data_IF_169923246674
#
_entry.id   IF_169923246674
#
_cell.length_a   1.000
_cell.length_b   1.000
_cell.length_c   1.000
_cell.angle_alpha   90.00
_cell.angle_beta   90.00
_cell.angle_gamma   90.00
#
_symmetry.space_group_name_H-M   'P 1'
#
loop_
_entity.id
_entity.type
_entity.pdbx_description
1 polymer ?
#
# COMPACT_ATOMS: atom_id res chain seq x y z
N UNK A 1 16.39 -61.27 -31.06
CA UNK A 1 17.56 -60.41 -31.35
C UNK A 1 17.06 -59.24 -32.17
N UNK A 2 17.42 -57.91 -31.89
CA UNK A 2 17.31 -56.78 -32.59
C UNK A 2 16.14 -56.43 -33.27
N UNK A 3 15.82 -55.12 -32.96
CA UNK A 3 15.25 -53.97 -33.34
C UNK A 3 15.41 -53.64 -34.92
N UNK A 4 14.61 -53.97 -35.89
CA UNK A 4 14.88 -52.53 -36.91
C UNK A 4 13.72 -51.44 -37.18
N UNK A 5 13.79 -50.11 -36.44
CA UNK A 5 13.33 -49.59 -36.79
C UNK A 5 12.69 -49.16 -38.81
N UNK A 6 11.44 -49.13 -38.46
CA UNK A 6 10.75 -48.54 -39.91
C UNK A 6 9.69 -48.06 -39.62
N UNK A 7 9.95 -46.33 -39.82
CA UNK A 7 8.65 -45.86 -38.96
C UNK A 7 7.92 -45.31 -40.54
N UNK A 8 6.40 -45.71 -40.77
CA UNK A 8 5.65 -45.43 -41.28
C UNK A 8 4.90 -44.38 -40.70
N UNK A 9 5.28 -43.27 -41.88
CA UNK A 9 4.41 -42.02 -42.22
C UNK A 9 2.86 -42.39 -42.34
N UNK A 10 2.14 -41.91 -41.54
CA UNK A 10 0.57 -42.05 -40.96
C UNK A 10 0.01 -42.52 -42.40
N UNK A 11 -1.16 -42.98 -42.44
CA UNK A 11 -2.69 -43.13 -42.40
C UNK A 11 -3.34 -43.45 -41.58
N UNK A 12 -4.37 -42.75 -41.28
CA UNK A 12 -5.57 -43.35 -40.78
C UNK A 12 -6.17 -44.80 -39.74
N UNK A 13 -6.62 -44.06 -38.70
CA UNK A 13 -6.76 -45.31 -37.68
C UNK A 13 -8.05 -45.58 -38.19
N UNK A 14 -8.47 -47.38 -37.70
CA UNK A 14 -9.63 -47.79 -37.40
C UNK A 14 -9.58 -48.33 -36.49
N UNK A 15 -10.03 -48.05 -35.33
CA UNK A 15 -10.92 -48.27 -34.50
C UNK A 15 -11.08 -49.16 -33.68
N UNK A 16 -11.22 -48.78 -31.97
CA UNK A 16 -11.22 -49.55 -30.95
C UNK A 16 -12.02 -48.86 -29.97
N UNK A 17 -13.22 -49.27 -30.00
CA UNK A 17 -14.54 -48.62 -29.23
C UNK A 17 -14.00 -49.54 -27.40
N UNK A 18 -13.87 -48.06 -27.07
CA UNK A 18 -14.13 -48.06 -25.06
C UNK A 18 -15.36 -47.13 -25.10
N UNK A 19 -16.45 -47.62 -24.54
CA UNK A 19 -17.41 -46.92 -23.67
C UNK A 19 -16.81 -45.40 -22.89
N UNK A 20 -16.65 -44.71 -23.67
CA UNK A 20 -16.49 -43.33 -22.79
C UNK A 20 -18.43 -43.10 -22.22
N UNK A 21 -18.19 -42.81 -20.72
CA UNK A 21 -19.19 -41.93 -20.58
C UNK A 21 -18.96 -40.53 -21.18
N UNK A 22 -20.44 -40.09 -21.99
CA UNK A 22 -20.47 -38.69 -22.81
C UNK A 22 -20.74 -37.92 -21.82
N UNK A 23 -19.57 -37.52 -21.38
CA UNK A 23 -19.13 -35.80 -21.03
C UNK A 23 -19.69 -34.59 -21.62
N UNK A 24 -20.99 -34.20 -21.95
CA UNK A 24 -21.36 -33.27 -22.44
C UNK A 24 -20.83 -32.17 -21.89
N UNK A 25 -20.09 -31.36 -22.54
CA UNK A 25 -19.57 -30.11 -22.37
C UNK A 25 -20.67 -29.50 -22.23
N UNK A 26 -21.61 -28.62 -21.04
CA UNK A 26 -21.62 -27.45 -20.84
C UNK A 26 -21.58 -26.32 -21.37
N UNK A 27 -20.54 -25.97 -21.83
CA UNK A 27 -20.25 -24.63 -22.35
C UNK A 27 -19.19 -25.46 -23.78
N UNK A 28 -19.59 -25.03 -24.98
CA UNK A 28 -18.65 -25.28 -26.05
C UNK A 28 -17.35 -24.86 -26.10
N UNK A 29 -16.38 -25.50 -25.88
CA UNK A 29 -15.25 -25.13 -26.49
C UNK A 29 -14.18 -24.95 -25.05
N UNK A 30 -14.61 -24.97 -24.22
CA UNK A 30 -14.25 -25.20 -22.55
C UNK A 30 -13.00 -25.79 -22.62
N UNK A 31 -12.91 -27.08 -23.50
CA UNK A 31 -11.48 -28.28 -23.27
C UNK A 31 -10.71 -28.00 -24.05
N UNK A 32 -10.93 -26.70 -24.92
CA UNK A 32 -9.99 -26.17 -26.32
C UNK A 32 -9.63 -24.72 -25.92
N UNK A 33 -9.66 -24.03 -24.49
CA UNK A 33 -9.61 -23.19 -24.23
C UNK A 33 -8.18 -22.98 -23.22
N UNK A 34 -7.23 -22.47 -23.90
CA UNK A 34 -6.07 -22.60 -23.03
C UNK A 34 -6.08 -22.21 -21.66
N UNK A 35 -5.17 -22.97 -20.99
CA UNK A 35 -5.11 -22.61 -19.40
C UNK A 35 -5.34 -20.86 -19.22
N UNK A 36 -6.10 -20.78 -18.33
CA UNK A 36 -5.92 -19.53 -17.97
C UNK A 36 -4.52 -19.13 -17.02
N UNK A 37 -3.10 -18.32 -17.69
CA UNK A 37 -2.01 -17.83 -17.09
C UNK A 37 -2.34 -17.18 -16.17
N UNK A 38 -2.99 -17.55 -14.61
CA UNK A 38 -2.43 -16.56 -13.44
C UNK A 38 -1.04 -16.21 -13.21
N UNK A 39 -1.09 -14.79 -13.84
CA UNK A 39 0.61 -14.36 -13.21
C UNK A 39 0.64 -13.97 -11.88
N UNK A 40 1.52 -14.25 -11.02
CA UNK A 40 1.57 -13.79 -9.96
C UNK A 40 1.81 -12.21 -9.73
N UNK A 41 0.76 -11.62 -9.16
CA UNK A 41 0.48 -10.35 -9.05
C UNK A 41 2.18 -9.84 -8.58
N UNK A 42 2.83 -9.30 -9.11
CA UNK A 42 4.37 -8.93 -8.08
C UNK A 42 3.85 -8.05 -7.13
N UNK A 43 4.51 -8.34 -5.63
CA UNK A 43 4.23 -7.58 -4.32
C UNK A 43 3.98 -6.25 -4.34
N UNK A 44 3.05 -5.70 -3.94
CA UNK A 44 2.34 -4.57 -3.75
C UNK A 44 3.52 -3.24 -2.95
N UNK A 45 4.44 -3.30 -4.11
CA UNK A 45 5.85 -2.06 -3.76
C UNK A 45 5.18 -0.93 -3.27
N UNK A 46 4.88 -0.17 -2.58
CA UNK A 46 5.41 1.23 -1.75
C UNK A 46 5.50 2.17 -2.70
N UNK A 47 4.98 2.37 -3.49
CA UNK A 47 5.13 3.24 -4.78
C UNK A 47 4.09 4.25 -4.38
N UNK A 48 3.09 4.47 -3.53
CA UNK A 48 2.01 5.43 -3.30
C UNK A 48 2.51 6.32 -1.95
N UNK A 49 4.28 6.58 -1.58
CA UNK A 49 3.84 7.83 -0.64
C UNK A 49 5.14 8.58 -1.21
N UNK A 50 5.24 8.72 -2.67
CA UNK A 50 5.81 9.19 -3.38
C UNK A 50 5.63 10.34 -4.11
N UNK A 51 4.38 10.93 -3.87
CA UNK A 51 3.83 12.28 -4.75
C UNK A 51 2.41 12.08 -4.79
N UNK A 52 1.52 12.21 -3.09
CA UNK A 52 0.69 13.42 -3.58
C UNK A 52 0.87 14.44 -3.23
N UNK A 53 1.73 15.47 -4.45
CA UNK A 53 2.11 16.56 -4.23
C UNK A 53 0.96 17.74 -4.04
N UNK A 54 -0.43 17.07 -4.09
CA UNK A 54 -1.38 17.46 -4.16
C UNK A 54 -2.18 17.66 -2.69
N UNK A 55 -1.95 18.88 -2.03
CA UNK A 55 -1.96 18.47 -0.47
C UNK A 55 -0.67 18.68 0.72
N UNK A 56 0.25 18.68 -0.38
CA UNK A 56 1.59 18.41 0.33
C UNK A 56 2.21 20.13 1.29
N UNK A 57 1.47 21.04 0.67
CA UNK A 57 1.23 22.57 0.88
C UNK A 57 0.46 22.75 3.03
N UNK A 58 -0.64 22.13 1.81
CA UNK A 58 -1.50 22.18 3.79
C UNK A 58 -1.38 21.56 4.79
N UNK A 59 -0.63 20.05 4.43
CA UNK A 59 -0.16 19.55 5.63
C UNK A 59 1.03 19.92 6.97
N UNK A 60 1.63 20.69 5.32
CA UNK A 60 3.35 21.03 5.74
C UNK A 60 3.12 21.90 7.03
N UNK A 61 2.09 23.19 6.40
CA UNK A 61 1.15 24.09 7.48
C UNK A 61 0.74 23.26 8.30
N UNK A 62 0.18 22.85 8.52
CA UNK A 62 -0.52 22.11 9.44
C UNK A 62 0.64 21.67 10.55
N UNK A 63 1.40 21.05 9.90
CA UNK A 63 2.89 20.31 10.90
C UNK A 63 3.56 21.47 11.67
N UNK A 64 4.04 22.38 10.76
CA UNK A 64 4.45 23.63 11.63
C UNK A 64 3.43 24.46 12.55
N UNK A 65 2.15 24.47 12.04
CA UNK A 65 2.01 25.54 13.63
C UNK A 65 1.50 24.24 14.35
N UNK A 66 1.40 23.03 14.44
CA UNK A 66 1.26 22.12 15.40
C UNK A 66 2.47 22.09 16.42
N UNK A 67 3.77 22.36 15.95
CA UNK A 67 5.16 21.75 16.19
C UNK A 67 5.32 23.56 16.97
N UNK A 68 5.18 24.08 16.17
CA UNK A 68 4.85 25.58 17.29
C UNK A 68 4.19 26.08 18.15
N UNK A 69 2.79 25.34 18.04
CA UNK A 69 1.78 25.40 19.27
C UNK A 69 2.25 24.14 20.54
N UNK A 70 2.72 23.70 20.13
CA UNK A 70 3.98 22.59 20.82
C UNK A 70 4.48 23.02 22.29
N UNK A 71 5.84 23.94 20.87
CA UNK A 71 6.66 24.93 21.72
C UNK A 71 5.75 25.78 22.31
N UNK A 72 4.73 26.61 21.97
CA UNK A 72 4.33 27.52 23.16
C UNK A 72 3.60 26.58 24.40
N UNK A 73 3.71 25.41 24.25
CA UNK A 73 3.04 24.68 25.66
C UNK A 73 4.00 24.64 26.22
N UNK A 74 5.13 24.51 26.08
CA UNK A 74 6.46 24.10 26.66
C UNK A 74 6.49 25.67 27.49
N UNK A 75 6.76 26.82 26.94
CA UNK A 75 6.34 27.83 27.51
C UNK A 75 5.45 28.63 28.72
N UNK A 76 4.03 27.79 28.28
CA UNK A 76 3.41 28.11 29.36
C UNK A 76 3.42 27.15 30.55
N UNK A 77 3.92 26.21 29.98
CA UNK A 77 4.17 25.31 31.21
C UNK A 77 5.48 25.65 32.61
N UNK A 78 6.29 26.59 31.62
CA UNK A 78 7.59 27.39 32.03
C UNK A 78 6.81 28.83 32.95
N UNK A 79 5.92 29.26 32.07
CA UNK A 79 5.16 30.30 32.78
C UNK A 79 4.35 30.27 34.18
N UNK A 80 3.95 29.02 34.20
CA UNK A 80 3.23 28.11 34.92
C UNK A 80 4.02 27.89 36.63
N UNK A 81 5.49 28.14 36.52
CA UNK A 81 5.66 27.95 37.75
C UNK A 81 5.87 29.14 38.78
N UNK A 82 5.94 29.23 39.93
CA UNK A 82 5.69 30.02 40.71
C UNK A 82 7.20 31.28 40.83
N UNK A 83 8.07 30.31 40.17
CA UNK A 83 9.53 31.53 40.57
C UNK A 83 9.20 32.72 39.08
N UNK A 84 8.97 31.89 38.08
CA UNK A 84 8.90 32.73 36.87
C UNK A 84 7.37 33.31 36.47
N UNK A 85 6.62 33.47 37.29
CA UNK A 85 4.86 34.03 37.84
C UNK A 85 5.21 35.31 38.76
N UNK A 86 6.32 34.98 39.60
CA UNK A 86 6.70 35.81 40.72
C UNK A 86 7.96 37.18 40.34
N UNK A 87 8.55 36.36 39.26
CA UNK A 87 9.37 37.55 38.36
C UNK A 87 8.51 38.32 37.65
N UNK A 88 7.52 38.04 36.74
CA UNK A 88 6.68 38.60 35.77
C UNK A 88 5.91 39.38 36.41
N UNK A 89 5.43 39.49 38.00
CA UNK A 89 4.66 39.73 38.85
C UNK A 89 5.57 41.15 39.10
N UNK A 90 6.53 41.06 39.40
CA UNK A 90 7.29 42.18 39.84
C UNK A 90 7.90 43.19 39.15
N UNK A 91 8.45 42.46 37.38
CA UNK A 91 8.42 43.80 36.80
C UNK A 91 6.92 44.14 36.57
N UNK A 92 5.80 43.80 36.08
CA UNK A 92 4.22 44.42 35.59
C UNK A 92 4.10 45.28 36.94
N UNK A 93 4.74 44.98 38.33
CA UNK A 93 4.14 45.97 39.41
C UNK A 93 5.95 47.44 39.63
N UNK A 94 6.70 46.69 39.21
CA UNK A 94 7.71 48.04 39.11
C UNK A 94 7.13 48.93 37.80
N UNK A 95 6.92 48.36 36.83
CA UNK A 95 6.38 49.19 35.60
C UNK A 95 5.00 50.20 35.65
N UNK A 96 4.18 49.44 36.68
CA UNK A 96 2.78 50.50 36.83
C UNK A 96 3.29 51.37 37.73
N UNK A 97 3.88 50.52 39.12
CA UNK A 97 4.32 51.74 39.81
C UNK A 97 4.97 52.98 38.99
N UNK A 98 4.16 53.99 38.44
CA UNK A 98 4.52 55.18 38.31
C UNK A 98 4.87 55.85 39.88
N UNK A 99 6.09 56.68 39.73
CA UNK A 99 6.36 57.19 41.29
C UNK A 99 5.16 58.16 41.69
#
# INVERSE_FOLDING_TARGET
MTFHRNAPAGTDRASEEIGTADVREIYPGARQAPPVQVFPRPARRQRKLRHSEAGMATAEYAIATLAAVGFAGLLVLIMRSDEVRGFLLNIIRTALALP
#
